data_IF_862417971599
#
_entry.id   IF_862417971599
#
_cell.length_a   1.000
_cell.length_b   1.000
_cell.length_c   1.000
_cell.angle_alpha   90.00
_cell.angle_beta   90.00
_cell.angle_gamma   90.00
#
_symmetry.space_group_name_H-M   'P 1'
#
loop_
_entity.id
_entity.type
_entity.pdbx_description
1 polymer ?
#
# COMPACT_ATOMS: atom_id res chain seq x y z
N UNK A 1 -33.19 -4.45 72.92
CA UNK A 1 -32.30 -3.83 72.63
C UNK A 1 -32.30 -3.90 70.83
N UNK A 2 -32.06 -2.75 70.42
CA UNK A 2 -31.95 -2.32 69.08
C UNK A 2 -30.96 -3.07 68.46
N UNK A 3 -31.55 -3.61 67.11
CA UNK A 3 -30.85 -3.52 65.89
C UNK A 3 -29.22 -3.89 64.77
N UNK A 4 -29.06 -4.21 64.18
CA UNK A 4 -29.15 -3.73 63.19
C UNK A 4 -29.26 -5.15 61.61
N UNK A 5 -30.44 -4.25 60.74
CA UNK A 5 -30.91 -4.26 59.59
C UNK A 5 -29.81 -4.12 58.59
N UNK A 6 -29.37 -5.35 58.23
CA UNK A 6 -28.18 -5.49 56.54
C UNK A 6 -29.09 -4.71 55.63
N UNK A 7 -28.07 -3.76 54.95
CA UNK A 7 -28.42 -2.69 54.07
C UNK A 7 -28.39 -3.65 52.63
N UNK A 8 -29.49 -3.57 52.15
CA UNK A 8 -29.50 -4.46 50.70
C UNK A 8 -28.40 -3.41 50.05
N UNK A 9 -27.25 -3.64 48.90
CA UNK A 9 -26.97 -3.13 48.29
C UNK A 9 -28.14 -2.47 46.91
N UNK A 10 -28.23 -1.14 46.88
CA UNK A 10 -29.19 -0.49 45.68
C UNK A 10 -28.60 -1.36 44.62
N UNK A 11 -29.41 -1.82 43.90
CA UNK A 11 -28.98 -2.18 42.20
C UNK A 11 -28.63 -0.65 41.85
N UNK A 12 -27.46 -0.76 40.69
CA UNK A 12 -27.40 0.26 40.13
C UNK A 12 -28.12 0.66 38.81
N UNK A 13 -27.95 1.52 38.26
CA UNK A 13 -28.66 2.55 36.87
C UNK A 13 -29.37 1.39 36.14
N UNK A 14 -30.54 1.06 35.90
CA UNK A 14 -30.34 -0.08 34.76
C UNK A 14 -30.17 0.40 33.63
N UNK A 15 -29.14 -0.51 33.06
CA UNK A 15 -28.34 -0.31 31.41
C UNK A 15 -29.28 0.49 30.70
N UNK A 16 -29.30 1.71 30.37
CA UNK A 16 -29.62 2.69 29.15
C UNK A 16 -29.68 1.78 27.83
N UNK A 17 -30.93 1.49 27.46
CA UNK A 17 -30.86 1.13 26.18
C UNK A 17 -29.89 1.39 24.93
N UNK A 18 -28.98 0.50 24.11
CA UNK A 18 -28.45 1.15 23.26
C UNK A 18 -29.24 1.12 21.68
N UNK A 19 -28.43 1.19 20.86
CA UNK A 19 -29.03 1.39 19.61
C UNK A 19 -28.46 -0.15 19.57
N UNK A 20 -27.35 -0.86 19.62
CA UNK A 20 -26.47 -1.90 19.37
C UNK A 20 -27.54 -3.10 20.54
N UNK A 21 -28.38 -2.82 22.08
CA UNK A 21 -29.48 -3.89 22.01
C UNK A 21 -30.66 -3.66 21.09
N UNK A 22 -31.15 -2.50 20.64
CA UNK A 22 -32.20 -2.51 19.70
C UNK A 22 -31.60 -3.55 18.13
N UNK A 23 -30.84 -3.51 17.76
CA UNK A 23 -29.78 -4.30 16.29
C UNK A 23 -30.30 -5.74 17.14
N UNK A 24 -29.41 -5.77 18.73
CA UNK A 24 -29.25 -7.25 18.77
C UNK A 24 -30.79 -8.16 18.68
N UNK A 25 -31.75 -7.35 19.71
CA UNK A 25 -33.07 -7.83 19.36
C UNK A 25 -33.84 -8.29 18.30
N UNK A 26 -33.19 -7.28 17.32
CA UNK A 26 -33.70 -7.29 15.76
C UNK A 26 -32.92 -8.39 14.99
N UNK A 27 -32.05 -9.24 15.13
CA UNK A 27 -31.08 -10.22 14.97
C UNK A 27 -32.26 -11.66 15.47
N UNK A 28 -32.30 -11.56 16.88
CA UNK A 28 -33.10 -12.52 17.51
C UNK A 28 -34.20 -12.82 16.98
N UNK A 29 -34.78 -11.91 16.90
CA UNK A 29 -36.19 -11.72 16.11
C UNK A 29 -36.32 -12.13 14.99
N UNK A 30 -35.17 -12.47 13.76
CA UNK A 30 -34.75 -13.12 12.20
C UNK A 30 -35.74 -11.86 11.45
N UNK A 31 -34.81 -11.67 10.49
CA UNK A 31 -34.66 -10.09 9.63
C UNK A 31 -36.00 -10.28 8.34
N UNK A 32 -36.07 -11.61 8.27
CA UNK A 32 -37.11 -11.43 7.04
C UNK A 32 -38.74 -11.03 7.98
N UNK A 33 -38.74 -11.36 8.74
CA UNK A 33 -39.92 -11.32 10.02
C UNK A 33 -39.98 -10.62 10.78
N UNK A 34 -38.99 -9.47 11.04
CA UNK A 34 -39.10 -8.32 11.70
C UNK A 34 -40.34 -7.45 11.41
N UNK A 35 -40.65 -7.25 12.80
CA UNK A 35 -41.85 -6.17 13.21
C UNK A 35 -41.46 -5.57 14.05
N UNK A 36 -41.13 -3.61 13.94
CA UNK A 36 -41.29 -2.92 15.13
C UNK A 36 -42.01 -3.22 16.71
N UNK A 37 -43.16 -3.43 16.31
CA UNK A 37 -44.06 -3.84 17.64
C UNK A 37 -43.47 -5.17 17.94
N UNK A 38 -42.60 -6.26 17.87
CA UNK A 38 -42.13 -7.67 17.83
C UNK A 38 -40.75 -6.94 19.16
N UNK A 39 -39.95 -6.55 17.89
CA UNK A 39 -39.11 -6.15 18.71
C UNK A 39 -38.83 -4.87 20.04
N UNK A 40 -39.65 -3.82 19.97
CA UNK A 40 -40.33 -3.31 21.22
C UNK A 40 -40.96 -4.34 22.29
N UNK A 41 -41.91 -5.16 22.53
CA UNK A 41 -42.39 -5.91 23.56
C UNK A 41 -40.42 -7.11 23.66
N UNK A 42 -40.04 -7.25 23.05
CA UNK A 42 -38.62 -8.08 23.16
C UNK A 42 -38.03 -7.60 24.27
N UNK A 43 -37.70 -6.28 23.92
CA UNK A 43 -36.94 -5.06 24.58
C UNK A 43 -38.10 -4.64 26.13
N UNK A 44 -38.91 -4.97 26.19
CA UNK A 44 -39.71 -4.59 26.94
C UNK A 44 -39.86 -2.83 26.92
N UNK A 45 -40.11 -2.28 26.08
CA UNK A 45 -39.82 -1.07 25.80
C UNK A 45 -40.94 -0.55 25.22
N UNK A 46 -41.43 0.86 24.73
CA UNK A 46 -43.03 1.22 24.29
C UNK A 46 -42.08 1.83 22.75
N UNK A 47 -43.20 1.22 21.77
CA UNK A 47 -42.91 2.23 20.46
C UNK A 47 -42.32 3.42 20.35
N UNK A 48 -42.41 4.52 20.91
CA UNK A 48 -41.92 5.95 20.86
C UNK A 48 -40.31 5.63 21.91
N UNK A 49 -40.15 4.52 22.65
CA UNK A 49 -38.42 4.66 23.29
C UNK A 49 -37.95 3.73 22.20
N UNK A 50 -38.34 2.63 21.19
CA UNK A 50 -37.41 2.47 20.23
C UNK A 50 -37.36 3.40 19.11
N UNK A 51 -38.08 4.09 18.55
CA UNK A 51 -38.06 5.13 17.44
C UNK A 51 -37.09 6.24 17.83
N UNK A 52 -36.34 6.20 19.41
CA UNK A 52 -35.11 7.33 19.45
C UNK A 52 -34.20 6.59 18.92
N UNK A 53 -33.81 5.43 18.79
CA UNK A 53 -32.68 4.61 18.37
C UNK A 53 -32.15 4.30 17.09
N UNK A 54 -33.81 4.65 15.89
CA UNK A 54 -33.98 3.98 14.74
C UNK A 54 -35.31 5.00 14.42
N UNK A 55 -34.82 5.20 12.94
CA UNK A 55 -35.58 5.31 12.66
C UNK A 55 -36.96 4.87 11.84
N UNK A 56 -36.93 4.11 11.58
CA UNK A 56 -37.71 3.18 10.91
C UNK A 56 -37.32 1.59 10.41
N UNK A 57 -38.18 0.68 9.62
CA UNK A 57 -37.61 -0.71 9.76
C UNK A 57 -36.45 -0.89 8.94
N UNK A 58 -36.03 -0.13 8.27
CA UNK A 58 -34.91 -0.59 7.32
C UNK A 58 -33.43 0.35 7.91
N UNK A 59 -33.56 1.35 8.79
CA UNK A 59 -32.48 1.82 9.45
C UNK A 59 -32.47 0.28 10.81
N UNK A 60 -33.53 -0.15 11.13
CA UNK A 60 -33.19 -1.03 12.00
C UNK A 60 -32.36 -2.31 11.16
N UNK A 61 -33.25 -2.51 10.25
CA UNK A 61 -32.10 -4.06 9.34
C UNK A 61 -31.07 -3.71 8.92
N UNK A 62 -30.62 -2.66 8.51
CA UNK A 62 -29.19 -1.48 8.23
C UNK A 62 -28.14 -1.77 9.71
N UNK A 63 -28.78 -1.87 10.85
CA UNK A 63 -28.40 -1.66 11.93
C UNK A 63 -27.95 -2.88 12.80
N UNK A 64 -29.10 -3.71 12.47
CA UNK A 64 -28.73 -4.99 12.65
C UNK A 64 -27.49 -6.00 11.90
N UNK A 65 -27.65 -5.52 10.23
CA UNK A 65 -26.53 -5.78 9.64
C UNK A 65 -25.15 -5.44 10.02
N UNK A 66 -25.13 -4.27 10.02
CA UNK A 66 -24.03 -3.68 10.73
C UNK A 66 -22.91 -4.11 11.95
N UNK A 67 -24.01 -4.87 13.14
CA UNK A 67 -23.98 -4.87 14.24
C UNK A 67 -23.40 -6.46 13.87
N UNK A 68 -23.97 -7.45 13.35
CA UNK A 68 -23.95 -8.42 12.58
C UNK A 68 -22.72 -9.04 12.22
N UNK A 69 -21.98 -7.74 10.94
CA UNK A 69 -20.61 -7.94 10.21
C UNK A 69 -19.75 -7.34 11.24
N UNK A 70 -20.60 -6.51 12.66
CA UNK A 70 -18.87 -6.14 13.19
C UNK A 70 -18.75 -7.32 14.55
N UNK A 71 -19.35 -7.57 14.95
CA UNK A 71 -19.23 -9.21 15.81
C UNK A 71 -18.56 -10.28 15.07
N UNK A 72 -18.90 -10.31 13.85
CA UNK A 72 -17.99 -11.70 12.69
C UNK A 72 -16.53 -11.28 12.72
N UNK A 73 -15.82 -12.61 12.91
CA UNK A 73 -14.69 -12.44 11.99
C UNK A 73 -14.19 -12.86 10.79
N UNK A 74 -13.84 -11.79 10.46
CA UNK A 74 -13.43 -11.82 8.98
C UNK A 74 -12.23 -11.78 8.23
N UNK A 75 -11.56 -12.38 7.62
CA UNK A 75 -10.39 -12.24 7.00
C UNK A 75 -9.55 -10.71 6.98
N UNK A 76 -8.57 -10.98 7.63
CA UNK A 76 -7.66 -9.89 7.54
C UNK A 76 -6.60 -9.80 5.64
N UNK A 77 -7.06 -8.34 5.45
CA UNK A 77 -6.34 -7.74 4.31
C UNK A 77 -5.38 -8.17 3.48
N UNK A 78 -4.29 -8.80 4.09
CA UNK A 78 -2.80 -8.98 4.73
C UNK A 78 -2.72 -10.85 3.50
N UNK A 79 -4.14 -11.45 2.91
CA UNK A 79 -3.70 -12.28 2.42
C UNK A 79 -3.39 -12.25 0.76
N UNK A 80 -2.94 -13.05 0.35
CA UNK A 80 -2.49 -12.61 -1.36
C UNK A 80 -4.34 -12.71 -1.99
N UNK A 81 -4.33 -12.07 -3.10
CA UNK A 81 -5.22 -11.44 -3.84
C UNK A 81 -7.14 -12.86 -3.90
N UNK A 82 -5.97 -13.86 -4.10
CA UNK A 82 -6.56 -15.00 -4.32
C UNK A 82 -6.97 -16.00 -3.20
N UNK A 83 -6.30 -16.28 -2.14
CA UNK A 83 -6.29 -16.77 -1.18
C UNK A 83 -8.04 -15.36 0.11
N UNK A 84 -7.61 -14.34 -0.18
CA UNK A 84 -7.89 -12.93 0.27
C UNK A 84 -9.55 -13.13 -0.45
N UNK A 85 -9.97 -13.34 -1.13
CA UNK A 85 -11.21 -13.62 -1.50
C UNK A 85 -11.69 -15.10 -1.47
N UNK A 86 -11.28 -16.08 -1.34
CA UNK A 86 -11.46 -16.82 -0.96
C UNK A 86 -11.67 -17.56 0.23
N UNK A 87 -11.00 -17.00 0.97
CA UNK A 87 -10.82 -16.66 2.24
C UNK A 87 -12.48 -15.94 3.02
N UNK A 88 -12.52 -14.75 2.21
CA UNK A 88 -13.48 -13.88 1.97
C UNK A 88 -15.20 -14.40 2.16
N UNK A 89 -15.13 -15.49 0.46
CA UNK A 89 -16.11 -16.25 0.25
C UNK A 89 -16.59 -17.31 1.64
N UNK A 90 -15.57 -17.71 2.08
CA UNK A 90 -15.76 -18.88 3.22
C UNK A 90 -16.85 -18.28 4.37
N UNK A 91 -15.66 -16.92 4.87
CA UNK A 91 -16.17 -16.38 5.88
C UNK A 91 -17.81 -15.96 5.69
N UNK A 92 -17.89 -15.14 4.55
CA UNK A 92 -19.40 -14.94 4.03
C UNK A 92 -20.31 -16.27 3.87
N UNK A 93 -19.99 -17.05 3.60
CA UNK A 93 -20.70 -18.20 3.36
C UNK A 93 -21.04 -18.59 5.36
N UNK A 94 -20.20 -18.81 6.23
CA UNK A 94 -20.13 -19.02 7.58
C UNK A 94 -21.15 -18.43 8.06
N UNK A 95 -21.20 -16.97 7.87
CA UNK A 95 -21.85 -15.90 8.17
C UNK A 95 -23.26 -15.88 8.03
N UNK A 96 -23.16 -15.85 6.45
CA UNK A 96 -25.07 -15.94 6.02
C UNK A 96 -25.33 -17.69 7.02
N UNK A 97 -24.69 -19.29 7.12
CA UNK A 97 -25.33 -20.22 7.68
C UNK A 97 -25.86 -19.64 8.93
N UNK A 98 -25.17 -18.97 9.55
CA UNK A 98 -25.48 -18.52 11.33
C UNK A 98 -26.28 -17.73 11.41
N UNK A 99 -26.52 -17.10 10.39
CA UNK A 99 -27.76 -15.63 10.49
C UNK A 99 -28.86 -15.85 9.57
N UNK A 100 -29.73 -16.98 9.87
CA UNK A 100 -30.51 -17.40 8.65
C UNK A 100 -31.91 -15.85 8.22
N UNK A 101 -31.56 -15.52 6.90
CA UNK A 101 -32.95 -14.60 6.74
C UNK A 101 -31.63 -13.31 6.14
N UNK A 102 -30.34 -13.58 6.73
CA UNK A 102 -28.95 -12.58 6.01
C UNK A 102 -28.97 -12.22 4.81
N UNK A 103 -28.96 -13.02 4.19
CA UNK A 103 -28.58 -13.19 2.26
C UNK A 103 -29.96 -12.01 1.50
N UNK A 104 -31.16 -12.47 2.49
CA UNK A 104 -32.68 -12.08 1.60
C UNK A 104 -32.40 -10.45 2.02
N UNK A 105 -31.72 -10.06 3.42
CA UNK A 105 -32.21 -8.75 3.95
C UNK A 105 -31.15 -8.01 3.20
N UNK A 106 -29.77 -8.35 3.18
CA UNK A 106 -29.16 -7.69 2.70
C UNK A 106 -29.21 -7.09 0.73
N UNK A 107 -29.87 -8.02 0.37
CA UNK A 107 -30.07 -8.01 -1.15
C UNK A 107 -31.71 -6.83 -1.42
N UNK A 108 -32.43 -6.70 -0.33
CA UNK A 108 -33.10 -5.58 -0.37
C UNK A 108 -33.00 -4.79 0.21
N UNK A 109 -31.62 -4.28 1.44
CA UNK A 109 -31.62 -3.30 2.19
C UNK A 109 -31.18 -1.91 1.31
N UNK A 110 -31.66 -0.69 1.58
CA UNK A 110 -31.55 0.33 0.46
C UNK A 110 -30.08 0.70 0.75
N UNK A 111 -29.16 0.60 1.37
CA UNK A 111 -28.11 0.67 1.56
C UNK A 111 -26.42 0.33 2.13
N UNK A 112 -25.57 0.30 1.85
CA UNK A 112 -24.70 -0.66 2.51
C UNK A 112 -24.33 0.20 3.90
N UNK A 113 -24.32 -0.73 4.80
CA UNK A 113 -23.70 -0.21 6.26
C UNK A 113 -22.45 0.12 6.32
N UNK A 114 -22.00 0.97 7.63
CA UNK A 114 -20.63 1.45 7.32
C UNK A 114 -19.75 0.36 7.40
N UNK A 115 -19.76 -0.47 8.23
CA UNK A 115 -18.91 -1.50 8.54
C UNK A 115 -18.68 -2.46 7.18
N UNK A 116 -20.04 -2.89 6.61
CA UNK A 116 -19.72 -3.17 5.31
C UNK A 116 -18.90 -2.73 4.45
N UNK A 117 -19.09 -1.24 4.39
CA UNK A 117 -18.16 -0.21 3.47
C UNK A 117 -16.21 -0.42 3.55
N UNK A 118 -16.52 -0.47 5.27
CA UNK A 118 -15.23 -0.59 5.40
C UNK A 118 -14.45 -1.88 4.96
N UNK A 119 -15.41 -3.13 5.44
CA UNK A 119 -14.68 -4.20 5.16
C UNK A 119 -14.25 -4.25 3.44
N UNK A 120 -14.79 -4.20 2.75
CA UNK A 120 -15.21 -3.90 1.23
C UNK A 120 -13.70 -2.72 1.13
N UNK A 121 -14.08 -1.98 1.52
CA UNK A 121 -12.82 -0.80 1.19
C UNK A 121 -11.22 -1.37 1.27
N UNK A 122 -11.32 -2.01 2.84
CA UNK A 122 -10.09 -2.74 2.80
C UNK A 122 -9.45 -3.94 1.67
N UNK A 123 -10.29 -4.95 1.63
CA UNK A 123 -10.32 -5.96 0.24
C UNK A 123 -9.87 -5.20 -0.87
N UNK A 124 -10.08 -3.97 -1.35
CA UNK A 124 -10.35 -3.16 -2.71
C UNK A 124 -8.97 -2.95 -2.08
N UNK A 125 -8.42 -2.14 -1.35
CA UNK A 125 -6.97 -1.90 -1.15
C UNK A 125 -6.42 -2.92 -1.52
N UNK A 126 -6.19 -4.14 -0.95
CA UNK A 126 -5.29 -4.97 -0.92
C UNK A 126 -4.93 -5.66 -2.38
N UNK A 127 -6.33 -5.76 -2.85
CA UNK A 127 -6.45 -6.43 -4.22
C UNK A 127 -5.58 -5.36 -5.32
N UNK A 128 -5.59 -3.94 -5.17
CA UNK A 128 -4.98 -2.93 -5.63
C UNK A 128 -3.47 -3.29 -5.35
N UNK A 129 -3.55 -3.39 -4.15
CA UNK A 129 -2.08 -3.67 -3.80
C UNK A 129 -1.02 -4.78 -4.90
N UNK A 130 -1.80 -5.91 -5.18
CA UNK A 130 -1.78 -7.18 -5.99
C UNK A 130 -2.07 -6.55 -7.39
N UNK A 131 -1.92 -5.35 -8.47
CA UNK A 131 -2.26 -4.91 -9.54
C UNK A 131 -3.18 -5.24 -10.01
N UNK A 132 -4.78 -5.15 -9.04
CA UNK A 132 -6.04 -4.66 -9.95
C UNK A 132 -6.06 -3.26 -10.63
N UNK A 133 -7.00 -3.23 -11.12
CA UNK A 133 -7.18 -1.79 -11.54
C UNK A 133 -8.15 -1.39 -10.24
N UNK A 134 -8.42 -0.15 -9.87
CA UNK A 134 -9.96 -0.13 -9.07
C UNK A 134 -11.34 -0.47 -9.75
N UNK A 135 -11.37 -0.53 -10.67
CA UNK A 135 -12.35 -0.50 -10.57
C UNK A 135 -12.70 -2.33 -11.00
N UNK A 136 -11.71 -3.01 -11.03
CA UNK A 136 -11.73 -4.09 -11.14
C UNK A 136 -11.74 -5.30 -9.77
N UNK A 137 -11.25 -4.35 -9.15
CA UNK A 137 -10.73 -4.47 -7.63
C UNK A 137 -12.38 -4.29 -6.74
N UNK A 138 -12.88 -3.92 -6.89
CA UNK A 138 -13.95 -3.25 -6.92
C UNK A 138 -15.73 -3.98 -7.37
N UNK A 139 -15.19 -4.91 -8.52
CA UNK A 139 -16.36 -5.84 -9.21
C UNK A 139 -15.37 -7.09 -8.53
N UNK A 140 -14.65 -6.98 -8.22
CA UNK A 140 -13.86 -8.31 -7.45
C UNK A 140 -14.65 -8.83 -6.55
N UNK A 141 -14.51 -8.08 -5.16
CA UNK A 141 -15.23 -7.89 -3.91
C UNK A 141 -16.72 -8.06 -4.29
N UNK A 142 -17.16 -7.24 -5.24
CA UNK A 142 -18.54 -7.18 -5.43
C UNK A 142 -19.51 -8.57 -5.34
N UNK A 143 -18.48 -9.13 -7.03
CA UNK A 143 -18.89 -10.46 -7.32
C UNK A 143 -18.66 -11.62 -6.88
N UNK A 144 -17.75 -11.58 -6.06
CA UNK A 144 -17.23 -12.61 -4.59
C UNK A 144 -18.71 -12.68 -3.35
N UNK A 145 -19.07 -12.01 -3.18
CA UNK A 145 -20.29 -11.56 -2.29
C UNK A 145 -21.57 -11.66 -3.10
N UNK A 146 -21.56 -10.87 -4.20
CA UNK A 146 -23.44 -11.58 -5.18
C UNK A 146 -23.11 -13.33 -5.03
N UNK A 147 -21.85 -13.59 -5.93
CA UNK A 147 -22.16 -15.00 -6.07
C UNK A 147 -22.45 -15.46 -4.55
N UNK A 148 -21.63 -15.66 -4.04
CA UNK A 148 -21.91 -16.62 -2.11
C UNK A 148 -23.50 -15.97 -1.76
N UNK A 149 -23.81 -14.51 -2.05
CA UNK A 149 -25.06 -14.69 -1.31
C UNK A 149 -26.19 -15.68 -2.23
N UNK A 150 -26.21 -15.22 -3.37
CA UNK A 150 -27.17 -15.85 -4.39
C UNK A 150 -27.20 -17.08 -4.41
N UNK A 151 -25.70 -17.79 -4.60
CA UNK A 151 -25.76 -19.44 -4.80
C UNK A 151 -26.22 -20.05 -3.09
N UNK A 152 -26.26 -18.97 -1.84
CA UNK A 152 -26.84 -19.89 -1.19
C UNK A 152 -28.58 -19.66 -0.57
N UNK A 153 -28.69 -18.98 -1.00
CA UNK A 153 -30.42 -18.39 -1.43
C UNK A 153 -30.59 -19.81 -2.64
N UNK A 154 -30.37 -20.02 -3.25
CA UNK A 154 -30.44 -21.39 -4.56
C UNK A 154 -30.23 -22.05 -3.75
N UNK A 155 -29.27 -22.77 -3.08
CA UNK A 155 -29.13 -23.95 -2.68
C UNK A 155 -29.93 -24.14 -1.61
N UNK A 156 -30.14 -23.14 -0.59
CA UNK A 156 -31.35 -23.85 0.47
C UNK A 156 -32.41 -24.03 -0.16
N UNK A 157 -33.02 -23.40 -1.17
CA UNK A 157 -34.46 -23.26 -2.14
C UNK A 157 -34.52 -24.54 -2.86
N UNK A 158 -33.19 -25.18 -3.23
CA UNK A 158 -33.29 -26.44 -3.39
C UNK A 158 -33.45 -27.52 -2.67
N UNK A 159 -33.31 -27.53 -1.38
CA UNK A 159 -33.49 -28.53 -0.02
C UNK A 159 -35.45 -28.73 0.33
N UNK A 160 -35.91 -27.54 -0.44
CA UNK A 160 -37.50 -27.19 -0.11
C UNK A 160 -38.13 -28.15 -0.99
N UNK A 161 -39.06 -29.47 -0.14
CA UNK A 161 -39.66 -30.49 -0.28
C UNK A 161 -40.92 -29.98 -0.57
N UNK A 162 -41.58 -31.15 -1.62
CA UNK A 162 -43.04 -30.82 -2.35
C UNK A 162 -43.57 -32.10 -2.44
N UNK A 163 -44.79 -32.12 -2.11
CA UNK A 163 -45.70 -33.71 -2.72
C UNK A 163 -45.42 -33.55 -4.01
N UNK A 164 -45.38 -34.74 -4.90
CA UNK A 164 -45.47 -35.27 -6.50
C UNK A 164 -45.84 -36.57 -6.63
N UNK A 165 -46.73 -37.22 -7.75
CA UNK A 165 -47.52 -38.51 -7.67
C UNK A 165 -46.21 -39.50 -7.33
N UNK A 166 -45.24 -38.89 -7.78
CA UNK A 166 -44.41 -40.27 -6.93
C UNK A 166 -43.03 -40.59 -5.30
N UNK A 167 -44.19 -39.51 -4.19
CA UNK A 167 -44.11 -39.21 -3.01
C UNK A 167 -43.17 -38.10 -3.22
N UNK A 168 -42.68 -37.45 -1.36
CA UNK A 168 -42.41 -36.21 -1.44
C UNK A 168 -40.71 -36.15 -1.83
N UNK A 169 -40.97 -35.16 -2.74
CA UNK A 169 -39.42 -35.20 -3.07
C UNK A 169 -38.76 -33.61 -2.78
N UNK A 170 -37.76 -33.40 -2.65
CA UNK A 170 -36.72 -31.98 -3.02
C UNK A 170 -36.75 -31.67 -4.15
N UNK A 171 -36.99 -30.21 -4.49
CA UNK A 171 -36.50 -29.03 -5.63
C UNK A 171 -35.35 -30.04 -6.42
N UNK A 172 -34.31 -30.04 -5.17
CA UNK A 172 -32.85 -30.75 -5.82
C UNK A 172 -32.70 -31.90 -6.38
N UNK A 173 -33.50 -33.14 -5.73
CA UNK A 173 -33.96 -34.07 -6.72
C UNK A 173 -34.97 -33.87 -7.99
N UNK A 174 -35.55 -33.36 -8.14
CA UNK A 174 -36.45 -32.75 -9.00
C UNK A 174 -35.75 -32.27 -10.37
N UNK A 175 -34.62 -31.42 -10.18
CA UNK A 175 -33.64 -30.33 -10.74
C UNK A 175 -32.87 -31.30 -11.03
N UNK A 176 -32.08 -32.22 -10.43
CA UNK A 176 -30.94 -33.11 -10.80
C UNK A 176 -31.89 -34.27 -12.13
N UNK A 177 -32.45 -34.98 -12.03
CA UNK A 177 -33.58 -35.98 -12.61
C UNK A 177 -33.73 -34.87 -13.91
N UNK A 178 -34.33 -33.89 -14.07
CA UNK A 178 -33.97 -33.10 -15.14
C UNK A 178 -33.22 -32.45 -16.27
N UNK A 179 -31.64 -32.80 -15.00
CA UNK A 179 -30.57 -32.32 -16.15
C UNK A 179 -29.86 -34.09 -16.34
N UNK A 180 -29.87 -35.36 -16.02
CA UNK A 180 -29.63 -36.34 -16.52
C UNK A 180 -30.29 -36.67 -18.07
N UNK A 181 -30.94 -36.06 -18.78
CA UNK A 181 -31.02 -36.24 -20.46
C UNK A 181 -30.43 -35.32 -21.07
N UNK A 182 -29.36 -34.15 -20.53
CA UNK A 182 -29.23 -33.12 -21.15
C UNK A 182 -27.52 -32.65 -20.74
N UNK A 183 -26.59 -33.52 -19.82
CA UNK A 183 -25.49 -32.77 -19.58
C UNK A 183 -24.61 -34.27 -18.77
N UNK A 184 -24.55 -35.15 -19.35
CA UNK A 184 -23.90 -36.62 -18.56
C UNK A 184 -22.79 -36.21 -17.53
N UNK A 185 -22.02 -35.39 -18.08
CA UNK A 185 -20.33 -34.65 -17.97
C UNK A 185 -20.40 -33.94 -16.49
N UNK A 186 -21.32 -33.13 -17.09
CA UNK A 186 -20.91 -31.59 -16.01
C UNK A 186 -21.63 -31.37 -14.80
N UNK A 187 -22.63 -32.54 -14.47
CA UNK A 187 -23.38 -31.81 -13.25
C UNK A 187 -22.82 -33.28 -12.23
N UNK A 188 -22.12 -33.75 -11.45
CA UNK A 188 -21.57 -34.15 -10.37
C UNK A 188 -22.77 -33.96 -9.43
N UNK A 189 -23.48 -35.10 -8.65
CA UNK A 189 -24.42 -34.99 -7.66
C UNK A 189 -23.79 -33.80 -6.30
N UNK A 190 -22.54 -34.17 -6.35
CA UNK A 190 -21.96 -33.55 -5.46
C UNK A 190 -21.56 -32.18 -5.57
N UNK A 191 -21.25 -31.65 -6.46
CA UNK A 191 -20.87 -30.14 -6.90
C UNK A 191 -22.53 -29.23 -6.37
N UNK A 192 -23.81 -30.10 -6.40
CA UNK A 192 -24.44 -29.04 -5.97
C UNK A 192 -25.08 -28.98 -4.45
N UNK A 193 -24.30 -30.07 -3.93
CA UNK A 193 -24.37 -29.90 -2.29
C UNK A 193 -23.49 -28.48 -1.82
N UNK A 194 -24.18 -27.84 -0.52
CA UNK A 194 -23.70 -27.09 0.17
C UNK A 194 -22.93 -25.64 -0.93
N UNK A 195 -21.66 -25.87 -0.82
CA UNK A 195 -20.62 -24.61 -1.11
C UNK A 195 -20.16 -24.97 -2.71
N UNK A 196 -20.04 -26.47 -3.24
CA UNK A 196 -19.41 -26.99 -4.40
C UNK A 196 -19.78 -26.31 -5.53
N UNK A 197 -21.01 -25.20 -5.75
CA UNK A 197 -20.94 -24.97 -6.62
C UNK A 197 -20.78 -23.25 -6.90
N UNK A 198 -20.57 -22.99 -5.57
CA UNK A 198 -19.64 -21.76 -5.37
C UNK A 198 -18.33 -22.08 -5.69
N UNK A 199 -17.55 -22.95 -5.27
CA UNK A 199 -16.11 -22.97 -5.22
C UNK A 199 -16.36 -22.95 -6.57
N UNK A 200 -16.84 -24.18 -7.34
CA UNK A 200 -16.40 -24.09 -8.96
C UNK A 200 -16.56 -22.94 -9.88
N UNK A 201 -17.55 -22.02 -9.50
CA UNK A 201 -17.63 -20.48 -9.74
C UNK A 201 -17.00 -19.81 -9.85
N UNK A 202 -16.62 -19.97 -8.12
CA UNK A 202 -15.13 -19.00 -7.45
C UNK A 202 -14.17 -19.12 -8.47
N UNK A 203 -13.59 -20.45 -8.69
CA UNK A 203 -12.43 -21.08 -9.08
C UNK A 203 -12.42 -20.39 -10.96
N UNK A 204 -13.54 -20.78 -11.96
CA UNK A 204 -13.68 -20.15 -12.73
C UNK A 204 -13.93 -18.42 -12.94
N UNK A 205 -14.60 -17.77 -12.00
CA UNK A 205 -13.77 -16.46 -11.87
C UNK A 205 -12.96 -15.56 -11.37
N UNK A 206 -11.82 -16.41 -10.55
CA UNK A 206 -10.83 -16.04 -9.97
C UNK A 206 -9.39 -16.80 -11.50
N UNK A 207 -9.63 -17.85 -12.12
CA UNK A 207 -9.09 -18.27 -13.11
C UNK A 207 -9.30 -17.33 -14.23
N UNK A 208 -10.17 -16.92 -14.29
CA UNK A 208 -10.39 -15.53 -15.36
C UNK A 208 -10.49 -14.44 -15.05
N UNK A 209 -10.17 -13.90 -13.70
CA UNK A 209 -9.19 -12.91 -12.91
C UNK A 209 -8.23 -12.75 -13.28
N UNK A 210 -7.44 -14.09 -13.25
CA UNK A 210 -5.76 -14.23 -13.08
C UNK A 210 -5.24 -13.68 -14.36
N UNK A 211 -6.03 -13.98 -15.44
CA UNK A 211 -5.67 -12.94 -16.74
C UNK A 211 -5.98 -11.44 -16.58
N UNK A 212 -6.52 -10.87 -15.63
CA UNK A 212 -6.44 -9.54 -15.99
C UNK A 212 -5.97 -9.07 -14.31
N UNK A 213 -6.06 -9.82 -13.63
CA UNK A 213 -4.92 -9.58 -12.51
C UNK A 213 -3.42 -8.90 -13.40
N UNK A 214 -2.90 -7.94 -13.68
CA UNK A 214 -1.66 -8.02 -14.22
C UNK A 214 -0.06 -9.23 -13.27
N UNK A 215 0.04 -9.91 -14.23
CA UNK A 215 0.45 -11.56 -13.42
C UNK A 215 1.36 -10.91 -12.03
N UNK A 216 0.81 -12.20 -11.13
CA UNK A 216 2.13 -12.28 -10.05
C UNK A 216 3.28 -13.18 -10.77
N UNK A 217 4.12 -12.19 -11.07
CA UNK A 217 5.65 -12.80 -11.98
C UNK A 217 5.90 -13.93 -11.26
N UNK A 218 5.34 -15.53 -11.38
CA UNK A 218 5.84 -16.47 -10.50
C UNK A 218 6.20 -17.60 -11.91
N UNK A 219 6.85 -17.41 -12.70
CA UNK A 219 7.96 -18.55 -13.31
C UNK A 219 9.20 -17.18 -13.72
N UNK A 220 9.94 -17.61 -13.44
CA UNK A 220 11.41 -16.99 -13.12
C UNK A 220 11.95 -16.68 -14.98
N UNK A 221 11.62 -15.68 -15.78
CA UNK A 221 12.09 -15.36 -16.62
C UNK A 221 13.53 -15.26 -16.53
N UNK A 222 14.64 -15.45 -17.68
CA UNK A 222 16.00 -15.68 -17.30
C UNK A 222 16.09 -14.63 -16.34
N UNK A 223 17.07 -15.05 -15.09
CA UNK A 223 17.58 -13.58 -14.22
C UNK A 223 18.28 -12.57 -15.02
N UNK A 224 17.54 -11.29 -14.97
CA UNK A 224 17.53 -10.32 -15.76
C UNK A 224 19.10 -9.64 -15.65
N UNK A 225 20.05 -9.43 -16.19
CA UNK A 225 21.27 -9.18 -16.12
C UNK A 225 21.42 -8.02 -15.25
N UNK A 226 21.92 -8.13 -14.23
CA UNK A 226 21.58 -6.80 -12.85
C UNK A 226 22.63 -5.60 -13.52
N UNK A 227 23.13 -5.59 -14.42
CA UNK A 227 23.61 -4.46 -15.30
C UNK A 227 23.09 -3.82 -16.17
N UNK A 228 22.23 -4.88 -16.95
CA UNK A 228 21.03 -4.24 -17.66
C UNK A 228 19.64 -3.14 -16.52
N UNK A 229 19.66 -3.73 -15.85
CA UNK A 229 18.51 -3.52 -14.66
C UNK A 229 19.03 -2.45 -14.12
N UNK A 230 20.19 -1.92 -13.21
CA UNK A 230 20.87 -1.10 -12.92
C UNK A 230 20.83 -0.01 -13.64
N UNK A 231 21.46 0.02 -15.58
CA UNK A 231 21.36 1.00 -16.24
C UNK A 231 20.41 1.70 -17.01
N UNK A 232 18.98 0.49 -16.85
CA UNK A 232 17.90 0.84 -17.31
C UNK A 232 16.89 1.64 -16.06
N UNK A 233 17.56 1.59 -14.82
CA UNK A 233 16.87 2.60 -13.33
C UNK A 233 17.75 3.66 -13.24
N UNK A 234 18.96 3.88 -13.80
CA UNK A 234 20.05 5.00 -13.89
C UNK A 234 19.19 6.08 -14.77
N UNK A 235 19.51 5.26 -16.14
CA UNK A 235 18.51 6.12 -17.34
C UNK A 235 17.10 6.86 -17.21
N UNK A 236 16.05 6.05 -16.40
CA UNK A 236 14.97 6.60 -15.85
C UNK A 236 15.07 7.54 -14.90
N UNK A 237 16.33 7.62 -13.76
CA UNK A 237 16.58 8.59 -12.84
C UNK A 237 16.91 9.65 -13.42
N UNK A 238 18.08 9.64 -14.69
CA UNK A 238 18.32 10.79 -15.38
C UNK A 238 16.81 11.41 -16.33
N UNK A 239 16.28 10.72 -16.73
CA UNK A 239 14.70 11.43 -17.49
C UNK A 239 13.82 11.79 -16.31
N UNK A 240 13.52 11.40 -15.55
CA UNK A 240 12.40 11.57 -14.67
C UNK A 240 12.21 11.78 -12.93
N UNK A 241 13.65 11.54 -12.57
CA UNK A 241 14.21 11.86 -11.21
C UNK A 241 13.66 10.69 -10.55
N UNK A 242 14.33 10.61 -8.99
CA UNK A 242 14.58 9.50 -8.64
C UNK A 242 13.40 8.78 -7.95
N UNK A 243 12.36 9.65 -7.74
CA UNK A 243 11.11 9.33 -6.91
C UNK A 243 9.92 8.02 -8.20
N UNK A 244 10.60 8.43 -9.97
CA UNK A 244 10.20 7.71 -10.70
C UNK A 244 10.68 6.07 -10.78
N UNK A 245 11.29 5.88 -10.07
CA UNK A 245 12.64 5.01 -9.83
C UNK A 245 11.67 4.04 -9.28
N UNK A 246 11.10 2.72 -9.58
CA UNK A 246 9.85 2.01 -9.01
C UNK A 246 10.37 0.50 -9.74
N UNK A 247 10.80 -0.41 -8.68
CA UNK A 247 10.82 -2.08 -9.19
C UNK A 247 10.32 -1.99 -10.43
N UNK A 248 8.81 -1.81 -10.35
CA UNK A 248 7.69 -2.26 -11.59
C UNK A 248 8.43 -1.00 -12.80
N UNK A 249 8.58 -0.13 -12.82
CA UNK A 249 8.89 0.83 -13.81
C UNK A 249 10.13 0.45 -14.19
N UNK A 250 11.07 -0.47 -13.63
CA UNK A 250 12.04 -0.87 -13.85
C UNK A 250 12.17 -1.91 -14.60
N UNK A 251 11.12 -2.80 -13.94
CA UNK A 251 10.60 -4.40 -14.41
C UNK A 251 10.51 -3.97 -16.14
N UNK A 252 9.51 -3.24 -16.42
CA UNK A 252 8.86 -2.52 -17.63
C UNK A 252 9.39 -2.43 -18.56
N UNK A 253 10.53 -1.38 -18.42
CA UNK A 253 11.79 -0.91 -19.06
C UNK A 253 12.89 -1.99 -19.67
N UNK A 254 13.39 -2.55 -18.70
CA UNK A 254 14.06 -4.45 -19.21
C UNK A 254 13.33 -5.07 -20.04
N UNK A 255 12.02 -5.23 -19.70
CA UNK A 255 11.17 -6.11 -20.19
C UNK A 255 11.15 -7.43 -19.18
N UNK A 256 11.30 -7.25 -18.17
CA UNK A 256 11.74 -8.43 -17.26
C UNK A 256 10.17 -7.67 -15.67
N UNK A 257 10.80 -8.86 -14.90
CA UNK A 257 9.17 -8.54 -14.14
C UNK A 257 9.97 -8.16 -12.73
N UNK A 258 9.15 -7.46 -11.51
CA UNK A 258 10.07 -6.73 -10.40
C UNK A 258 10.48 -8.13 -9.33
N UNK A 259 9.81 -9.29 -9.49
CA UNK A 259 10.40 -10.22 -8.67
C UNK A 259 11.88 -10.73 -9.38
N UNK A 260 12.34 -10.10 -10.86
CA UNK A 260 13.70 -10.25 -11.19
C UNK A 260 14.31 -9.27 -10.80
N UNK A 261 13.70 -7.83 -11.22
CA UNK A 261 14.59 -6.90 -10.31
C UNK A 261 15.00 -7.24 -9.36
N UNK A 262 14.36 -7.49 -8.27
CA UNK A 262 14.50 -7.73 -6.96
C UNK A 262 15.68 -9.33 -6.44
N UNK A 263 15.52 -9.66 -7.31
CA UNK A 263 16.54 -11.15 -7.06
C UNK A 263 17.88 -10.58 -7.51
N UNK A 264 17.85 -9.77 -7.90
CA UNK A 264 19.58 -8.99 -8.61
C UNK A 264 20.50 -7.68 -7.73
N UNK A 265 19.17 -6.81 -7.27
CA UNK A 265 19.42 -5.82 -6.48
C UNK A 265 18.40 -5.78 -5.47
N UNK A 266 17.98 -6.55 -4.56
CA UNK A 266 17.28 -6.38 -3.39
C UNK A 266 15.95 -5.52 -3.47
N UNK A 267 15.66 -5.09 -2.74
CA UNK A 267 14.55 -4.11 -2.06
C UNK A 267 15.09 -2.46 -2.91
N UNK A 268 14.09 -1.61 -3.04
CA UNK A 268 14.62 -0.27 -3.77
C UNK A 268 15.58 0.44 -3.24
N UNK A 269 16.08 0.03 -2.08
CA UNK A 269 17.38 0.77 -1.60
C UNK A 269 19.24 0.35 -2.31
N UNK A 270 18.14 -1.54 -1.89
CA UNK A 270 19.61 -2.03 -2.90
C UNK A 270 19.58 -1.71 -4.02
N UNK A 271 18.45 -1.58 -5.19
CA UNK A 271 18.63 -0.87 -6.28
C UNK A 271 19.22 0.43 -6.15
N UNK A 272 19.25 1.51 -5.57
CA UNK A 272 19.47 2.83 -5.77
C UNK A 272 20.90 2.60 -5.13
N UNK A 273 21.39 2.02 -4.28
CA UNK A 273 22.40 1.51 -4.18
C UNK A 273 23.69 1.18 -4.92
N UNK A 274 23.01 0.18 -5.74
CA UNK A 274 23.37 0.04 -6.73
C UNK A 274 23.75 0.65 -8.19
N UNK A 275 22.53 1.61 -8.10
CA UNK A 275 22.77 2.76 -9.57
C UNK A 275 23.92 3.64 -9.01
N UNK A 276 23.75 4.17 -6.86
CA UNK A 276 25.13 5.15 -6.85
C UNK A 276 26.37 4.35 -6.71
N UNK A 277 26.65 3.11 -6.80
CA UNK A 277 27.97 2.72 -7.27
C UNK A 277 28.44 2.11 -8.42
N UNK A 278 27.55 2.67 -9.37
CA UNK A 278 27.65 3.08 -10.95
C UNK A 278 27.95 4.61 -11.07
N UNK A 279 27.65 4.96 -10.09
CA UNK A 279 28.01 6.63 -9.94
C UNK A 279 29.59 6.45 -9.75
N UNK A 280 29.52 5.74 -8.42
CA UNK A 280 30.88 6.05 -7.76
C UNK A 280 32.39 5.27 -8.71
N UNK A 281 31.72 4.28 -9.73
CA UNK A 281 32.60 3.67 -10.93
C UNK A 281 32.80 4.83 -11.70
N UNK A 282 32.44 5.91 -11.74
CA UNK A 282 32.22 7.23 -13.13
C UNK A 282 32.80 8.14 -12.61
N UNK A 283 33.68 8.35 -11.42
CA UNK A 283 34.32 9.31 -10.60
C UNK A 283 35.44 8.80 -11.45
N UNK A 284 36.00 9.99 -11.87
CA UNK A 284 37.55 10.14 -12.29
C UNK A 284 38.41 10.47 -11.03
N UNK A 285 38.70 9.05 -10.23
CA UNK A 285 39.88 9.82 -8.89
C UNK A 285 40.90 10.04 -9.51
N UNK A 286 41.52 11.31 -8.93
CA UNK A 286 42.81 11.94 -9.01
C UNK A 286 43.85 11.20 -8.81
N UNK A 287 44.91 10.85 -9.24
CA UNK A 287 46.36 10.58 -8.57
C UNK A 287 46.19 11.37 -7.26
N UNK A 288 46.94 10.70 -6.08
CA UNK A 288 47.40 11.12 -5.32
C UNK A 288 48.25 12.32 -4.92
N UNK A 289 47.62 13.62 -4.41
CA UNK A 289 48.56 14.53 -4.62
C UNK A 289 49.25 14.66 -2.49
N UNK A 290 50.55 14.97 -2.17
CA UNK A 290 50.91 15.06 -0.82
C UNK A 290 50.46 16.26 -0.04
N UNK A 291 50.27 16.94 -1.24
CA UNK A 291 49.57 18.45 -0.21
C UNK A 291 47.77 18.17 0.04
N UNK A 292 47.35 18.15 1.18
CA UNK A 292 46.20 18.11 1.64
C UNK A 292 45.05 18.73 1.43
N UNK A 293 45.30 20.03 0.78
CA UNK A 293 44.57 20.80 0.72
C UNK A 293 43.98 20.63 -1.20
N UNK A 294 45.16 20.85 -1.75
CA UNK A 294 45.15 19.67 -3.25
C UNK A 294 43.91 18.87 -3.71
N UNK A 295 44.77 17.38 -2.67
CA UNK A 295 43.84 16.64 -2.17
C UNK A 295 42.55 16.71 -2.44
N UNK A 296 41.88 17.12 -1.20
CA UNK A 296 40.48 17.63 -0.88
C UNK A 296 39.98 17.94 -1.76
N UNK A 297 40.19 19.28 -2.26
CA UNK A 297 39.95 20.12 -3.57
C UNK A 297 39.57 19.06 -4.91
N UNK A 298 40.91 18.24 -5.49
CA UNK A 298 40.68 17.46 -6.21
C UNK A 298 39.57 16.30 -6.15
N UNK A 299 39.30 15.63 -5.33
CA UNK A 299 38.32 15.22 -4.92
C UNK A 299 36.98 15.27 -4.89
N UNK A 300 36.79 16.61 -4.37
CA UNK A 300 35.46 16.93 -3.82
C UNK A 300 35.14 17.65 -5.52
N UNK A 301 35.72 18.12 -6.46
CA UNK A 301 35.52 18.36 -7.98
C UNK A 301 35.36 17.18 -8.67
N UNK A 302 36.14 16.22 -8.25
CA UNK A 302 35.89 14.84 -9.41
C UNK A 302 34.65 14.06 -8.87
N UNK A 303 33.79 13.90 -7.20
CA UNK A 303 32.93 13.77 -6.64
C UNK A 303 31.83 14.82 -7.65
N UNK A 304 31.56 15.96 -7.50
CA UNK A 304 31.01 16.97 -7.94
C UNK A 304 30.64 17.23 -9.24
N UNK A 305 31.90 16.04 -10.20
CA UNK A 305 31.48 16.03 -11.91
C UNK A 305 30.63 14.72 -11.86
N UNK A 306 30.85 14.00 -11.43
CA UNK A 306 30.12 12.91 -11.24
C UNK A 306 28.53 13.21 -10.96
N UNK A 307 28.34 13.68 -9.63
CA UNK A 307 26.76 14.21 -9.01
C UNK A 307 25.91 14.80 -10.35
N UNK A 308 26.77 15.93 -10.96
CA UNK A 308 26.13 16.68 -12.10
C UNK A 308 25.81 15.72 -13.30
N UNK A 309 26.59 14.45 -13.87
CA UNK A 309 26.09 13.92 -14.31
C UNK A 309 25.11 12.83 -14.02
N UNK A 310 24.35 13.23 -12.96
CA UNK A 310 23.71 12.10 -12.35
C UNK A 310 23.02 12.85 -11.44
N UNK A 311 22.36 13.79 -11.10
CA UNK A 311 21.80 14.87 -10.21
C UNK A 311 20.72 14.19 -9.49
N UNK A 312 20.66 13.29 -9.59
CA UNK A 312 19.46 12.04 -8.62
C UNK A 312 19.81 11.40 -7.86
N UNK A 313 21.24 10.74 -7.50
CA UNK A 313 22.32 11.07 -6.85
C UNK A 313 22.22 11.41 -5.63
N UNK A 314 22.03 12.87 -5.33
CA UNK A 314 22.34 14.00 -4.35
C UNK A 314 20.99 14.09 -3.58
N UNK A 315 19.54 13.52 -3.66
CA UNK A 315 18.68 13.13 -2.75
C UNK A 315 18.82 11.73 -2.20
N UNK A 316 19.19 11.05 -2.90
CA UNK A 316 19.30 9.76 -2.54
C UNK A 316 20.79 9.48 -1.28
N UNK A 317 21.71 10.11 -1.35
CA UNK A 317 23.01 10.68 -0.28
C UNK A 317 22.41 11.32 0.71
N UNK A 318 21.86 12.65 0.60
CA UNK A 318 21.68 13.47 1.46
C UNK A 318 20.37 13.55 2.00
N UNK A 319 19.43 12.73 1.50
CA UNK A 319 17.88 12.80 2.59
C UNK A 319 17.84 11.35 2.80
N UNK A 320 18.11 10.29 1.81
CA UNK A 320 17.97 8.93 2.40
C UNK A 320 19.13 8.15 3.17
N UNK A 321 20.58 8.77 3.00
CA UNK A 321 21.80 8.65 3.86
C UNK A 321 22.24 7.03 2.97
N UNK A 322 21.99 7.36 1.86
CA UNK A 322 22.20 5.95 0.66
C UNK A 322 23.92 6.08 0.28
N UNK A 323 24.34 5.10 0.85
CA UNK A 323 25.38 4.94 0.27
C UNK A 323 26.47 2.94 0.11
N UNK A 324 26.71 3.24 -1.26
CA UNK A 324 27.37 1.92 -1.51
C UNK A 324 29.00 1.72 -1.00
N UNK A 325 29.48 0.47 -1.00
CA UNK A 325 31.15 0.16 -0.30
C UNK A 325 32.25 0.65 -1.28
N UNK A 326 31.65 1.05 -2.81
CA UNK A 326 32.81 1.65 -3.57
C UNK A 326 33.31 2.38 -3.25
N UNK A 327 32.52 3.79 -2.75
CA UNK A 327 32.57 5.34 -2.20
C UNK A 327 33.84 4.77 -0.91
N UNK A 328 34.23 3.73 0.00
CA UNK A 328 34.91 3.70 0.97
C UNK A 328 36.48 4.34 0.86
N UNK A 329 37.11 3.34 -0.46
CA UNK A 329 38.20 4.42 -0.73
C UNK A 329 38.76 5.55 -0.85
N UNK A 330 37.64 6.32 -1.39
CA UNK A 330 37.51 8.23 -1.72
C UNK A 330 37.11 8.55 -0.52
N UNK A 331 36.60 8.04 0.29
CA UNK A 331 36.21 8.45 1.87
C UNK A 331 37.71 8.38 2.20
N UNK A 332 38.30 6.72 2.35
CA UNK A 332 39.57 6.91 3.20
C UNK A 332 40.37 7.76 3.13
N UNK A 333 40.65 8.24 1.31
CA UNK A 333 41.64 9.40 1.29
C UNK A 333 41.23 10.89 1.63
N UNK A 334 39.88 11.22 1.83
CA UNK A 334 39.30 12.51 2.41
C UNK A 334 39.73 12.35 3.59
N UNK A 335 39.41 12.12 4.41
CA UNK A 335 39.96 11.53 5.80
C UNK A 335 41.26 11.45 5.95
N UNK A 336 42.55 10.81 5.57
CA UNK A 336 43.26 10.84 5.46
C UNK A 336 44.06 12.14 5.13
N UNK A 337 43.68 13.23 4.12
CA UNK A 337 43.98 14.69 3.52
C UNK A 337 43.65 15.34 4.81
N UNK A 338 42.39 15.43 5.33
CA UNK A 338 42.11 16.00 6.34
C UNK A 338 43.24 16.13 7.86
N UNK A 339 43.19 15.11 7.73
CA UNK A 339 44.68 14.21 9.06
C UNK A 339 45.54 14.67 8.76
N UNK A 340 46.34 14.87 7.30
CA UNK A 340 47.76 15.00 7.14
C UNK A 340 47.52 16.68 6.88
N UNK A 341 46.79 17.48 7.34
CA UNK A 341 46.51 18.74 7.57
C UNK A 341 46.40 19.25 8.76
N UNK A 342 46.32 18.28 9.74
CA UNK A 342 46.60 18.50 11.00
C UNK A 342 44.90 18.51 11.89
N UNK A 343 44.19 18.37 11.33
CA UNK A 343 42.80 18.39 11.96
C UNK A 343 42.32 17.44 12.87
N UNK A 344 42.24 17.22 13.92
CA UNK A 344 41.70 16.21 15.30
C UNK A 344 41.08 15.78 14.59
N UNK A 345 40.15 14.14 15.18
CA UNK A 345 39.85 12.82 14.08
C UNK A 345 38.66 13.81 14.64
N UNK A 346 37.82 14.15 15.88
CA UNK A 346 36.78 14.56 16.57
C UNK A 346 36.15 15.45 15.39
N UNK A 347 37.14 16.43 15.34
CA UNK A 347 36.36 17.52 13.95
C UNK A 347 35.93 16.91 12.07
N UNK A 348 36.86 16.22 11.86
CA UNK A 348 37.24 15.41 10.53
C UNK A 348 35.64 14.95 10.67
N UNK A 349 34.40 14.21 10.90
CA UNK A 349 33.71 14.22 10.31
C UNK A 349 32.39 15.49 9.94
N UNK A 350 32.71 16.55 11.40
CA UNK A 350 31.83 17.65 10.70
C UNK A 350 32.34 18.58 9.60
N UNK A 351 33.78 18.14 9.50
CA UNK A 351 34.31 19.33 7.77
C UNK A 351 34.30 18.44 6.73
N UNK A 352 33.93 17.30 7.21
CA UNK A 352 33.50 16.40 5.73
C UNK A 352 31.92 16.18 5.82
N UNK A 353 31.17 16.63 6.61
CA UNK A 353 29.90 17.06 6.27
C UNK A 353 29.81 18.37 5.86
N UNK A 354 30.38 19.14 6.27
CA UNK A 354 30.30 20.63 5.33
C UNK A 354 30.71 20.78 4.22
N UNK A 355 31.88 19.74 3.95
CA UNK A 355 32.49 19.47 2.46
C UNK A 355 30.82 18.91 1.71
N UNK A 356 31.11 17.36 1.97
CA UNK A 356 29.87 17.11 1.18
C UNK A 356 28.39 17.67 1.02
N UNK A 357 28.00 18.68 2.37
CA UNK A 357 26.74 19.53 1.63
C UNK A 357 27.09 20.53 0.82
N UNK A 358 27.86 20.79 0.95
CA UNK A 358 28.52 21.90 -0.28
C UNK A 358 28.68 21.60 -1.68
N UNK A 359 29.30 20.58 -1.98
CA UNK A 359 29.57 19.77 -3.11
C UNK A 359 28.19 19.17 -3.69
N UNK A 360 27.11 18.61 -2.80
CA UNK A 360 25.70 18.86 -2.83
C UNK A 360 24.94 19.47 -3.86
N UNK A 361 24.95 20.80 -3.29
CA UNK A 361 24.21 21.91 -3.68
C UNK A 361 25.07 22.54 -4.53
N UNK A 362 25.63 22.41 -4.79
CA UNK A 362 27.40 22.67 -5.58
C UNK A 362 26.44 21.91 -6.99
N UNK A 363 26.44 20.81 -7.18
CA UNK A 363 26.10 19.98 -8.04
C UNK A 363 24.57 19.75 -8.37
N UNK A 364 23.70 20.35 -7.65
CA UNK A 364 22.01 20.55 -8.24
C UNK A 364 22.16 21.78 -8.70
N UNK A 365 22.46 22.99 -8.65
CA UNK A 365 22.64 24.26 -9.55
C UNK A 365 22.94 24.33 -10.60
N UNK A 366 22.13 24.15 -11.60
CA UNK A 366 21.87 24.86 -12.86
C UNK A 366 21.84 25.91 -13.41
N UNK A 367 22.69 26.65 -13.91
CA UNK A 367 22.22 28.03 -14.61
C UNK A 367 20.99 27.99 -15.93
N UNK A 368 19.96 28.05 -15.25
CA UNK A 368 18.96 28.35 -16.20
C UNK A 368 18.05 29.68 -16.18
N UNK A 369 17.27 30.15 -17.39
CA UNK A 369 16.68 31.19 -17.51
C UNK A 369 16.03 31.26 -16.33
N UNK A 370 15.41 30.48 -15.34
CA UNK A 370 14.92 30.00 -14.76
C UNK A 370 15.38 29.91 -13.02
N UNK A 371 16.93 30.17 -13.05
CA UNK A 371 17.38 30.16 -11.93
C UNK A 371 17.25 31.14 -10.74
N UNK A 372 17.28 31.27 -10.03
CA UNK A 372 17.08 32.19 -8.17
C UNK A 372 18.36 33.51 -9.29
N UNK A 373 19.43 33.32 -9.71
CA UNK A 373 20.36 34.01 -10.19
C UNK A 373 19.89 35.09 -11.29
N UNK A 374 19.20 34.04 -12.02
CA UNK A 374 18.26 34.77 -13.04
C UNK A 374 17.31 35.75 -13.38
N UNK A 375 16.26 35.22 -11.82
CA UNK A 375 15.10 35.97 -11.27
C UNK A 375 15.53 37.23 -10.45
N UNK A 376 17.19 37.13 -9.48
CA UNK A 376 17.20 38.14 -9.14
C UNK A 376 17.99 39.51 -10.38
N UNK A 377 18.64 39.15 -11.17
CA UNK A 377 18.57 40.09 -12.39
C UNK A 377 17.64 40.73 -12.78
N UNK A 378 16.82 39.87 -12.86
CA UNK A 378 15.60 40.33 -13.46
C UNK A 378 14.52 40.75 -12.67
N UNK A 379 14.48 41.01 -11.71
CA UNK A 379 13.78 42.00 -10.74
C UNK A 379 14.44 42.77 -9.47
N UNK A 380 15.98 42.56 -9.54
CA UNK A 380 16.74 43.40 -8.85
C UNK A 380 16.73 44.97 -9.40
N UNK A 381 16.49 46.17 -8.58
CA UNK A 381 16.41 47.92 -9.53
C UNK A 381 17.92 48.09 -8.51
N UNK A 382 18.74 46.98 -8.74
CA UNK A 382 20.25 47.23 -8.25
C UNK A 382 20.96 47.19 -9.38
N UNK A 383 21.96 47.97 -9.98
CA UNK A 383 22.66 48.25 -10.53
C UNK A 383 24.11 46.80 -10.08
N UNK A 384 24.31 47.26 -8.29
CA UNK A 384 25.07 45.96 -7.99
C UNK A 384 24.71 44.51 -7.81
N UNK A 385 23.69 44.67 -7.31
CA UNK A 385 22.91 43.19 -7.94
C UNK A 385 23.12 42.60 -9.03
N UNK A 386 22.92 43.13 -10.41
CA UNK A 386 22.42 42.79 -11.53
C UNK A 386 24.59 42.75 -11.90
N UNK A 387 25.21 43.35 -11.71
CA UNK A 387 26.80 43.24 -11.76
C UNK A 387 27.28 42.00 -11.05
N UNK A 388 27.74 42.42 -9.83
CA UNK A 388 27.71 40.93 -8.96
C UNK A 388 27.32 39.74 -9.10
N UNK A 389 26.10 39.30 -9.81
CA UNK A 389 25.12 38.03 -10.13
C UNK A 389 25.67 38.01 -11.48
N UNK A 390 25.88 38.98 -12.14
CA UNK A 390 26.46 38.52 -13.84
C UNK A 390 27.45 38.07 -13.62
N UNK A 391 28.93 38.57 -12.95
CA UNK A 391 29.77 38.39 -12.94
C UNK A 391 30.17 36.73 -12.38
N UNK A 392 29.73 36.50 -11.39
CA UNK A 392 29.52 35.08 -10.63
C UNK A 392 28.61 33.97 -11.82
N UNK A 393 28.01 34.45 -12.24
CA UNK A 393 27.42 33.02 -13.61
C UNK A 393 28.20 33.41 -14.51
N UNK A 394 29.27 34.33 -15.00
CA UNK A 394 30.16 34.31 -16.16
C UNK A 394 30.62 33.10 -16.81
N UNK A 395 31.56 32.62 -15.81
CA UNK A 395 32.77 31.39 -16.25
C UNK A 395 32.33 30.49 -15.78
N UNK A 396 31.20 29.31 -15.23
CA UNK A 396 31.26 28.14 -14.45
C UNK A 396 32.20 27.26 -13.79
N UNK A 397 33.01 28.47 -13.35
CA UNK A 397 33.68 27.66 -12.23
C UNK A 397 33.31 28.09 -10.77
N UNK A 398 32.28 29.07 -10.71
CA UNK A 398 31.55 28.87 -9.40
C UNK A 398 31.86 27.91 -8.13
N UNK A 399 31.87 26.24 -8.74
CA UNK A 399 31.74 25.58 -7.94
C UNK A 399 33.06 25.17 -7.60
N UNK A 400 34.42 25.62 -8.27
CA UNK A 400 35.64 25.23 -8.12
C UNK A 400 35.44 26.32 -7.10
N UNK A 401 35.71 27.77 -7.24
CA UNK A 401 35.92 28.71 -6.31
C UNK A 401 34.91 28.28 -5.37
N UNK A 402 33.86 27.83 -4.59
CA UNK A 402 32.97 27.52 -3.63
C UNK A 402 33.97 26.54 -3.18
N UNK A 403 34.48 25.23 -3.59
CA UNK A 403 35.10 24.28 -3.10
C UNK A 403 36.35 24.56 -2.54
N UNK A 404 37.19 25.29 -3.50
CA UNK A 404 38.33 25.99 -2.93
C UNK A 404 38.16 26.73 -1.49
N UNK A 405 37.56 27.62 -1.83
CA UNK A 405 37.14 28.88 -0.68
C UNK A 405 37.27 27.51 0.46
N UNK A 406 35.74 26.65 0.52
CA UNK A 406 35.49 26.04 1.29
C UNK A 406 36.68 25.02 2.24
N UNK A 407 37.23 24.39 1.44
CA UNK A 407 38.63 23.59 1.78
C UNK A 407 39.48 24.65 2.36
N UNK A 408 39.92 25.89 2.07
CA UNK A 408 40.68 26.73 2.89
C UNK A 408 40.41 27.16 4.04
N UNK A 409 39.22 27.35 4.03
CA UNK A 409 39.03 27.99 5.26
C UNK A 409 38.24 26.80 6.34
N UNK A 410 38.20 25.21 6.31
CA UNK A 410 38.10 24.67 6.97
C UNK A 410 39.33 24.00 7.43
N UNK A 411 40.42 24.64 6.61
CA UNK A 411 41.78 24.24 7.07
C UNK A 411 43.05 24.96 7.68
N UNK A 412 41.84 26.10 7.56
CA UNK A 412 42.67 27.66 8.51
C UNK A 412 42.40 27.53 9.73
N UNK A 413 41.19 26.92 10.26
CA UNK A 413 40.29 26.54 11.78
C UNK A 413 41.36 25.54 12.31
N UNK A 414 42.10 25.62 12.28
CA UNK A 414 42.93 24.63 13.21
C UNK A 414 42.88 24.59 14.76
N UNK A 415 41.26 24.39 15.28
CA UNK A 415 40.86 24.01 16.23
C UNK A 415 41.81 23.18 17.27
#
# INVERSE_FOLDING_TARGET
MSTPRRVGRKPGPPASLTRDDVARAALAEGLLTLSMPTVARRLGVSHSTLYRYVHDRDDLVLAAIDLAVREFTWPAPDLGWRELLWAFADALWRFLKAHPGMAESIQVAPGLPARVTELATGYVLRLRTEGLGRREASIAVDLVADLTIATEIAMRGLDRTFETPRGRRSLRELYLESWQDLLVEAADATAMQDRGWLDDKLTLFFDGMATRVDPPTTAPGPTPDRDRVVTAARDLARREGLSAVTPRAVADLVGTQVTGVRSVVGDRDGLVVAMLDVVAEAIEVPAPDPDPRSELVALALAVHTALRADPWAVPALAVDGLAGPLILPLLDRVFTAFRAAGMADEHITTATRALWTHVFGAALITPTPHSFAARLVQSADSPVITAVTLAGTADGQAHVIGITALVTGLLADRG
#
